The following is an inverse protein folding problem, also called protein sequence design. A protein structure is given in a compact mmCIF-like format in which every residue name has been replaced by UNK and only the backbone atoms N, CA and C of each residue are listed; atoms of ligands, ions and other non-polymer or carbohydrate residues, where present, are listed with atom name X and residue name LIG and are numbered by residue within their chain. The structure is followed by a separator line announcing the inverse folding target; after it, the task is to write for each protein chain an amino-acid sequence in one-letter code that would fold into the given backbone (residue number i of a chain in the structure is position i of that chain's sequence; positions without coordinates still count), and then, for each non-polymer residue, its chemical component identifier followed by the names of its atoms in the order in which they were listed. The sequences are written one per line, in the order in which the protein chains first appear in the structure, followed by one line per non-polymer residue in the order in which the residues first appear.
data_IF_990858807105
#
_entry.id   IF_990858807105
#
_cell.length_a   1.000
_cell.length_b   1.000
_cell.length_c   1.000
_cell.angle_alpha   90.00
_cell.angle_beta   90.00
_cell.angle_gamma   90.00
#
_symmetry.space_group_name_H-M   'P 1'
#
loop_
_entity.id
_entity.type
_entity.pdbx_description
1 polymer ?
#
# COMPACT_ATOMS: atom_id res chain seq x y z
N UNK A 1 16.39 15.07 -12.49
CA UNK A 1 15.22 14.38 -11.86
C UNK A 1 14.09 13.17 -11.47
N UNK A 2 14.80 12.67 -10.13
CA UNK A 2 13.71 11.64 -10.15
C UNK A 2 12.21 11.86 -10.44
N UNK A 3 11.28 10.89 -11.25
CA UNK A 3 10.59 10.86 -11.20
C UNK A 3 9.09 9.83 -10.41
N UNK A 4 8.87 10.30 -9.44
CA UNK A 4 8.27 9.20 -8.23
C UNK A 4 6.82 8.93 -9.52
N UNK A 5 6.70 7.72 -9.78
CA UNK A 5 5.36 7.70 -10.26
C UNK A 5 3.96 6.94 -9.21
N UNK A 6 4.33 6.66 -8.47
CA UNK A 6 3.03 5.63 -7.03
C UNK A 6 4.05 5.44 -5.78
N UNK A 7 3.43 5.38 -4.85
CA UNK A 7 3.97 5.09 -3.48
C UNK A 7 2.35 4.37 -2.71
N UNK A 8 3.12 3.32 -1.44
CA UNK A 8 2.22 2.70 -0.79
C UNK A 8 2.92 2.89 0.61
N UNK A 9 2.39 2.56 1.35
CA UNK A 9 2.98 2.51 2.84
C UNK A 9 2.33 1.15 3.61
N UNK A 10 2.93 0.51 4.44
CA UNK A 10 2.48 -0.82 5.29
C UNK A 10 3.88 -0.95 6.70
N UNK A 11 2.90 -0.91 7.45
CA UNK A 11 4.72 -1.44 8.48
C UNK A 11 5.49 -0.27 8.85
N UNK A 12 6.60 -1.00 9.40
CA UNK A 12 7.64 -0.04 8.71
C UNK A 12 8.20 0.16 7.15
N UNK A 13 7.64 -0.04 6.23
CA UNK A 13 8.29 0.59 4.96
C UNK A 13 7.49 0.66 3.90
N UNK A 14 7.97 1.93 3.08
CA UNK A 14 7.89 2.61 1.86
C UNK A 14 8.01 1.62 0.68
N UNK A 15 6.72 1.79 -0.37
CA UNK A 15 6.69 0.54 -1.84
C UNK A 15 6.73 1.68 -2.97
N UNK A 16 7.94 2.20 -3.93
CA UNK A 16 7.49 3.57 -4.37
C UNK A 16 7.92 2.39 -6.08
N UNK A 17 7.60 3.34 -6.99
CA UNK A 17 7.91 2.99 -8.43
C UNK A 17 8.59 4.53 -8.93
N UNK A 18 9.12 4.65 -9.85
CA UNK A 18 10.04 5.69 -10.59
C UNK A 18 9.73 5.50 -11.90
N UNK A 19 9.10 6.44 -12.42
CA UNK A 19 8.40 6.72 -14.22
C UNK A 19 10.29 5.98 -14.58
N UNK A 20 9.90 4.62 -15.64
CA UNK A 20 10.82 4.33 -16.76
C UNK A 20 11.36 3.31 -16.26
N UNK A 21 11.74 3.09 -14.74
CA UNK A 21 12.00 1.81 -13.70
C UNK A 21 10.65 0.85 -14.09
N UNK A 22 11.01 -0.28 -14.59
CA UNK A 22 10.34 -1.41 -14.50
C UNK A 22 10.68 -2.29 -13.52
N UNK A 23 10.36 -1.38 -12.06
CA UNK A 23 10.73 -2.03 -10.80
C UNK A 23 9.73 -1.22 -9.68
N UNK A 24 9.55 -2.00 -8.70
CA UNK A 24 8.89 -1.57 -7.71
C UNK A 24 10.29 -1.39 -6.32
N UNK A 25 10.47 -0.12 -5.78
CA UNK A 25 11.64 -0.15 -4.59
C UNK A 25 11.05 -0.17 -3.38
N UNK A 26 11.52 -1.22 -2.46
CA UNK A 26 11.40 -1.22 -0.63
C UNK A 26 12.19 -0.34 -0.07
N UNK A 27 11.77 0.53 0.75
CA UNK A 27 12.47 0.87 1.88
C UNK A 27 12.15 1.17 2.97
N UNK A 28 12.79 1.04 4.21
CA UNK A 28 12.37 1.47 5.60
C UNK A 28 11.91 3.19 5.46
N UNK A 29 10.74 3.25 6.04
CA UNK A 29 9.85 4.42 5.75
C UNK A 29 10.19 5.46 6.71
N UNK A 30 10.92 5.15 7.80
CA UNK A 30 11.78 6.34 8.86
C UNK A 30 13.11 6.37 8.10
N UNK A 31 13.59 5.80 7.87
CA UNK A 31 15.50 5.78 7.37
C UNK A 31 15.73 6.11 6.18
N UNK A 32 14.71 5.68 5.40
CA UNK A 32 15.17 5.29 3.90
C UNK A 32 16.09 4.14 3.47
N UNK A 33 16.63 3.65 4.55
CA UNK A 33 17.75 2.70 4.16
C UNK A 33 16.94 1.37 4.17
N UNK A 34 18.14 0.11 3.56
CA UNK A 34 18.08 -0.88 3.71
C UNK A 34 16.55 -1.04 2.15
N UNK A 35 16.95 -1.25 1.05
CA UNK A 35 16.70 -0.86 0.22
C UNK A 35 16.30 -1.78 -0.48
N UNK A 36 15.32 -2.60 -1.36
CA UNK A 36 15.20 -3.71 -1.85
C UNK A 36 14.69 -3.54 -3.31
N UNK A 37 15.01 -3.87 -4.64
CA UNK A 37 14.38 -3.68 -6.16
C UNK A 37 13.66 -4.99 -6.02
N UNK A 38 12.51 -4.86 -6.36
CA UNK A 38 11.59 -6.01 -6.94
C UNK A 38 11.72 -5.42 -8.51
N UNK A 39 11.94 -6.46 -9.27
CA UNK A 39 12.03 -6.52 -10.83
C UNK A 39 10.32 -7.05 -10.74
N UNK A 40 9.85 -6.24 -11.94
CA UNK A 40 9.03 -6.57 -12.39
C UNK A 40 9.51 -7.10 -13.94
N UNK A 41 7.82 -8.07 -14.26
CA UNK A 41 7.95 -8.87 -15.56
C UNK A 41 8.19 -7.88 -16.90
N UNK A 42 9.12 -8.16 -17.67
CA UNK A 42 9.69 -6.87 -18.90
C UNK A 42 8.54 -6.37 -19.86
N UNK A 43 7.05 -7.11 -19.74
CA UNK A 43 5.87 -6.92 -19.90
C UNK A 43 5.06 -5.71 -19.31
N UNK A 44 5.53 -5.55 -17.99
CA UNK A 44 5.14 -4.32 -17.39
C UNK A 44 5.50 -3.10 -17.80
N UNK A 45 4.31 -1.81 -17.96
CA UNK A 45 4.46 -0.35 -17.76
C UNK A 45 4.93 -0.44 -16.19
N UNK A 46 5.32 0.76 -16.20
CA UNK A 46 5.63 1.30 -14.59
C UNK A 46 4.23 1.62 -14.08
N UNK A 47 3.75 1.20 -12.68
CA UNK A 47 2.77 0.90 -12.23
C UNK A 47 2.51 2.54 -11.92
N UNK A 48 0.70 2.62 -11.97
CA UNK A 48 0.65 3.88 -12.16
C UNK A 48 -0.39 4.24 -10.83
N UNK A 49 -0.39 2.93 -10.31
CA UNK A 49 -0.84 2.76 -8.90
C UNK A 49 -0.44 2.06 -8.25
N UNK A 50 -0.12 1.61 -6.79
CA UNK A 50 0.50 1.04 -6.23
C UNK A 50 -0.46 1.17 -4.75
N UNK A 51 -0.53 0.44 -4.32
CA UNK A 51 -1.53 -0.71 -3.40
C UNK A 51 -0.69 -1.54 -2.66
N UNK A 52 -0.66 -1.84 -1.15
CA UNK A 52 -0.91 -2.67 -0.02
C UNK A 52 -2.10 -3.75 0.28
N UNK A 53 -2.02 -4.54 -0.10
CA UNK A 53 -3.50 -5.24 -0.01
C UNK A 53 -2.78 -6.29 1.26
N UNK A 54 -3.38 -6.12 2.77
CA UNK A 54 -3.31 -6.25 3.57
C UNK A 54 -4.13 -6.51 5.08
N UNK A 55 -5.03 -7.66 5.38
CA UNK A 55 -5.87 -7.88 6.22
C UNK A 55 -5.84 -6.80 7.38
N UNK A 56 -4.66 -6.35 7.68
CA UNK A 56 -4.24 -5.31 8.84
C UNK A 56 -4.78 -4.01 8.24
N UNK A 57 -4.38 -3.61 6.99
CA UNK A 57 -4.42 -2.08 6.18
C UNK A 57 -5.67 -2.39 5.62
N UNK A 58 -7.00 -3.13 5.59
CA UNK A 58 -8.45 -3.17 5.47
C UNK A 58 -8.97 -3.51 7.16
N UNK A 59 -9.06 -2.15 7.69
CA UNK A 59 -10.17 -2.00 9.14
C UNK A 59 -11.30 -2.52 8.67
N UNK A 60 -11.82 -3.52 9.43
CA UNK A 60 -13.30 -3.79 8.66
C UNK A 60 -14.17 -2.57 9.77
N UNK A 61 -15.06 -1.97 9.26
CA UNK A 61 -15.76 -1.09 10.13
C UNK A 61 -16.76 -2.09 10.70
N UNK A 62 -16.56 -1.71 12.02
CA UNK A 62 -17.20 -2.63 12.78
C UNK A 62 -18.98 -2.64 12.73
N UNK A 63 -19.57 -3.52 12.10
CA UNK A 63 -20.89 -3.03 12.27
C UNK A 63 -21.64 -1.91 13.24
N UNK A 64 -22.25 -1.29 12.69
CA UNK A 64 -22.84 -0.45 13.27
C UNK A 64 -23.44 -1.04 15.09
N UNK A 65 -23.46 -0.64 15.55
CA UNK A 65 -23.87 -1.29 17.28
C UNK A 65 -25.35 -1.27 16.72
N UNK A 66 -26.59 -1.54 16.34
CA UNK A 66 -27.70 -1.81 16.57
C UNK A 66 -27.66 -2.89 17.99
N UNK A 67 -27.91 -1.99 19.19
CA UNK A 67 -28.52 -2.79 19.94
C UNK A 67 -29.71 -3.39 19.70
N UNK A 68 -30.08 -4.74 19.78
CA UNK A 68 -31.42 -5.05 20.33
C UNK A 68 -32.48 -4.49 21.33
N UNK A 69 -32.59 -3.45 21.25
CA UNK A 69 -33.19 -2.60 22.91
C UNK A 69 -33.82 -2.68 22.52
N UNK A 70 -35.34 -3.42 23.08
CA UNK A 70 -36.90 -2.58 22.98
C UNK A 70 -37.47 -2.09 22.31
N UNK A 71 -38.87 -2.23 21.75
CA UNK A 71 -40.19 -1.91 22.26
C UNK A 71 -41.41 -2.99 21.84
N UNK A 72 -42.22 -3.44 22.78
CA UNK A 72 -42.86 -3.69 22.56
C UNK A 72 -43.73 -2.51 22.72
N UNK A 73 -45.00 -2.30 21.80
CA UNK A 73 -46.08 -1.68 21.71
C UNK A 73 -46.89 -1.30 19.87
#
# INVERSE_FOLDING_TARGET
RHSLSSMAFFGDRIFYSVLKSKAIWIANKHTGKDTVRINLHPSFVTPGKLMVVHPRAQPRTEDAAKDPGESLG
#
